data_IF_940874960936
#
_entry.id   IF_940874960936
#
_cell.length_a   1.000
_cell.length_b   1.000
_cell.length_c   1.000
_cell.angle_alpha   90.00
_cell.angle_beta   90.00
_cell.angle_gamma   90.00
#
_symmetry.space_group_name_H-M   'P 1'
#
loop_
_entity.id
_entity.type
_entity.pdbx_description
1 polymer ?
#
# COMPACT_ATOMS: atom_id res chain seq x y z
N UNK A 1 -12.93 -8.87 14.43
CA UNK A 1 -11.45 -9.00 13.30
C UNK A 1 -11.98 -9.91 11.95
N UNK A 2 -12.32 -8.59 11.13
CA UNK A 2 -13.05 -9.07 9.65
C UNK A 2 -12.10 -9.14 8.46
N UNK A 3 -12.52 -11.44 8.23
CA UNK A 3 -11.43 -11.43 7.31
C UNK A 3 -12.28 -10.64 5.80
N UNK A 4 -11.62 -10.54 4.66
CA UNK A 4 -11.86 -10.62 3.29
C UNK A 4 -11.52 -11.45 2.55
N UNK A 5 -11.86 -11.55 1.24
CA UNK A 5 -11.08 -12.95 -0.07
C UNK A 5 -11.11 -12.20 -1.55
N UNK A 6 -10.20 -11.80 -1.86
CA UNK A 6 -9.77 -11.62 -3.13
C UNK A 6 -9.18 -12.44 -3.84
N UNK A 7 -9.48 -12.54 -5.53
CA UNK A 7 -8.66 -13.08 -6.14
C UNK A 7 -7.30 -13.37 -6.23
N UNK A 8 -6.37 -14.28 -5.67
CA UNK A 8 -5.17 -14.20 -5.90
C UNK A 8 -4.43 -14.23 -7.21
N UNK A 9 -3.94 -13.37 -7.36
CA UNK A 9 -3.30 -12.69 -9.05
C UNK A 9 -2.04 -14.53 -8.59
N UNK A 10 -2.15 -15.07 -10.07
CA UNK A 10 -1.16 -16.17 -10.16
C UNK A 10 -0.94 -16.43 -11.60
N UNK A 11 0.24 -17.20 -12.39
CA UNK A 11 0.12 -17.39 -13.45
C UNK A 11 0.87 -18.48 -13.30
N UNK A 12 0.23 -20.08 -14.23
CA UNK A 12 -1.21 -19.70 -14.95
C UNK A 12 -2.51 -18.95 -13.60
N UNK A 13 -3.15 -18.73 -13.86
CA UNK A 13 -4.31 -18.56 -13.45
C UNK A 13 -4.95 -19.18 -12.92
N UNK A 14 -5.10 -19.85 -11.21
CA UNK A 14 -5.65 -20.60 -10.16
C UNK A 14 -7.36 -19.56 -9.28
N UNK A 15 -7.81 -20.45 -9.41
CA UNK A 15 -9.00 -19.65 -8.62
C UNK A 15 -8.63 -19.91 -6.87
N UNK A 16 -7.63 -19.47 -6.47
CA UNK A 16 -7.25 -19.36 -5.08
C UNK A 16 -7.88 -18.09 -4.45
N UNK A 17 -7.91 -18.22 -3.67
CA UNK A 17 -8.59 -16.82 -2.66
C UNK A 17 -7.44 -16.52 -2.23
N UNK A 18 -7.23 -15.14 -1.95
CA UNK A 18 -6.03 -14.77 -1.05
C UNK A 18 -7.28 -13.96 0.30
N UNK A 19 -7.02 -14.61 1.37
CA UNK A 19 -8.07 -14.49 2.33
C UNK A 19 -7.15 -13.22 3.30
N UNK A 20 -7.50 -11.97 3.62
CA UNK A 20 -6.68 -11.12 4.36
C UNK A 20 -7.56 -10.49 5.72
N UNK A 21 -6.54 -10.87 6.98
CA UNK A 21 -7.02 -9.89 8.00
C UNK A 21 -6.81 -8.65 7.89
N UNK A 22 -7.91 -7.99 7.91
CA UNK A 22 -8.50 -5.91 7.48
C UNK A 22 -7.27 -5.45 8.26
N UNK A 23 -7.08 -6.04 10.01
CA UNK A 23 -6.40 -4.89 10.91
C UNK A 23 -4.74 -5.39 10.16
N UNK A 24 -4.49 -6.47 9.38
CA UNK A 24 -3.09 -6.54 8.95
C UNK A 24 -2.38 -5.95 7.92
N UNK A 25 -3.15 -5.15 7.53
CA UNK A 25 -3.20 -4.29 6.15
C UNK A 25 -2.33 -3.47 6.54
N UNK A 26 -0.90 -3.01 5.92
CA UNK A 26 -0.42 -1.54 6.20
C UNK A 26 -0.67 -0.59 5.05
N UNK A 27 -0.55 -0.75 3.43
CA UNK A 27 -1.25 -0.20 2.37
C UNK A 27 -1.33 -1.18 1.52
N UNK A 28 -1.67 -0.08 0.63
CA UNK A 28 -2.45 -1.15 -0.80
C UNK A 28 -1.60 0.12 -1.87
N UNK A 29 -1.21 -0.62 -3.40
CA UNK A 29 -0.74 -0.03 -4.37
C UNK A 29 -1.29 -0.28 -5.65
N UNK A 30 -1.34 0.18 -6.66
CA UNK A 30 -1.33 -0.62 -8.26
C UNK A 30 -0.19 -1.28 -7.84
N UNK A 31 -0.30 -2.31 -8.98
CA UNK A 31 0.75 -3.47 -9.02
C UNK A 31 1.48 -2.69 -9.92
N UNK A 32 2.89 -3.26 -9.46
CA UNK A 32 4.17 -2.68 -10.81
C UNK A 32 3.82 -3.60 -11.62
N UNK A 33 4.42 -3.15 -13.51
CA UNK A 33 4.47 -3.78 -14.47
C UNK A 33 4.96 -5.02 -14.56
N UNK A 34 5.85 -5.42 -13.36
CA UNK A 34 6.54 -7.12 -13.77
C UNK A 34 5.74 -7.88 -12.86
N UNK A 35 4.51 -7.25 -12.08
CA UNK A 35 4.13 -8.36 -11.50
C UNK A 35 2.61 -8.98 -11.71
N UNK A 36 2.16 -9.79 -11.53
CA UNK A 36 1.13 -10.55 -11.76
C UNK A 36 -0.06 -9.80 -10.84
N UNK A 37 -1.29 -8.97 -11.54
CA UNK A 37 -2.41 -8.69 -10.92
C UNK A 37 -2.86 -7.35 -11.05
N UNK A 38 -3.33 -6.91 -10.65
CA UNK A 38 -4.04 -5.20 -10.80
C UNK A 38 -3.67 -4.33 -9.47
N UNK A 39 -3.98 -5.06 -8.36
CA UNK A 39 -3.08 -4.59 -6.97
C UNK A 39 -2.40 -5.30 -6.27
N UNK A 40 -1.48 -4.63 -5.52
CA UNK A 40 -0.73 -5.38 -4.58
C UNK A 40 -1.27 -4.70 -3.08
N UNK A 41 -1.15 -5.64 -2.16
CA UNK A 41 -1.59 -5.45 -0.65
C UNK A 41 -0.46 -5.73 0.09
N UNK A 42 0.04 -4.82 1.06
CA UNK A 42 1.17 -4.98 2.05
C UNK A 42 1.04 -5.30 3.57
N UNK A 43 1.28 -6.57 4.30
CA UNK A 43 0.67 -6.61 5.27
C UNK A 43 1.72 -6.96 6.40
N UNK A 44 1.45 -6.52 7.69
CA UNK A 44 2.01 -6.80 8.27
C UNK A 44 2.80 -8.19 8.77
N UNK A 45 4.03 -8.01 9.20
CA UNK A 45 4.87 -9.33 9.50
C UNK A 45 4.77 -10.34 8.07
N UNK A 46 4.71 -9.91 6.95
CA UNK A 46 4.72 -10.36 6.08
C UNK A 46 6.25 -10.36 4.97
N UNK A 47 7.04 -8.97 5.37
CA UNK A 47 7.92 -8.87 4.93
C UNK A 47 7.77 -8.45 3.66
N UNK A 48 8.87 -9.12 2.64
CA UNK A 48 8.72 -8.85 1.11
C UNK A 48 7.89 -9.75 0.32
N UNK A 49 6.86 -10.20 1.49
CA UNK A 49 6.12 -11.45 0.34
C UNK A 49 5.37 -9.66 -0.06
N UNK A 50 5.25 -10.92 -1.70
CA UNK A 50 4.12 -9.93 -2.96
C UNK A 50 2.46 -10.74 -2.53
N UNK A 51 1.72 -9.82 -2.17
CA UNK A 51 0.21 -10.46 -2.21
C UNK A 51 -0.45 -9.54 -3.52
N UNK A 52 -0.28 -10.20 -4.54
CA UNK A 52 -0.90 -9.61 -5.47
C UNK A 52 -2.88 -10.07 -6.00
N UNK A 53 -3.20 -9.35 -5.84
CA UNK A 53 -4.89 -9.57 -6.50
C UNK A 53 -5.36 -9.38 -7.66
N UNK A 54 -6.35 -9.70 -8.64
CA UNK A 54 -6.65 -9.26 -9.74
C UNK A 54 -7.95 -8.27 -9.50
N UNK A 55 -8.26 -7.96 -8.26
CA UNK A 55 -9.46 -6.82 -8.56
C UNK A 55 -8.46 -5.30 -8.42
N UNK A 56 -9.45 -4.25 -8.97
CA UNK A 56 -8.70 -3.15 -9.27
C UNK A 56 -8.66 -2.62 -7.70
N UNK A 57 -7.78 -1.78 -8.01
CA UNK A 57 -7.31 -0.94 -6.82
C UNK A 57 -8.46 -0.16 -6.34
N UNK A 58 -9.45 0.43 -6.63
CA UNK A 58 -10.68 0.81 -6.37
C UNK A 58 -11.71 -0.02 -5.59
N UNK A 59 -11.85 -1.35 -6.23
CA UNK A 59 -12.58 -2.34 -5.35
C UNK A 59 -11.62 -2.94 -4.26
N UNK A 60 -10.51 -3.03 -4.26
CA UNK A 60 -9.58 -3.53 -2.94
C UNK A 60 -9.93 -2.61 -1.98
N UNK A 61 -9.98 -0.79 -2.05
CA UNK A 61 -9.59 0.06 -0.91
C UNK A 61 -11.16 0.40 -0.33
N UNK A 62 -11.76 0.52 -1.73
CA UNK A 62 -13.37 0.67 -0.71
C UNK A 62 -13.78 -0.68 -0.12
N UNK A 63 -13.37 -2.05 -0.33
CA UNK A 63 -13.88 -3.12 1.07
C UNK A 63 -12.97 -3.30 2.09
N UNK A 64 -11.73 -2.63 1.54
CA UNK A 64 -11.20 -2.97 2.83
C UNK A 64 -11.36 -1.50 3.95
N UNK A 65 -11.50 -0.50 3.29
CA UNK A 65 -11.77 0.41 4.31
C UNK A 65 -11.28 1.17 4.70
N UNK A 66 -11.65 2.46 5.86
CA UNK A 66 -10.28 3.25 6.23
C UNK A 66 -8.97 3.65 5.98
N UNK A 67 -9.06 3.06 4.34
CA UNK A 67 -7.23 3.64 4.10
C UNK A 67 -7.53 5.30 3.58
N UNK A 68 -6.42 5.54 3.65
CA UNK A 68 -5.92 7.07 3.64
C UNK A 68 -5.07 7.13 2.26
N UNK A 69 -5.53 7.95 1.06
CA UNK A 69 -4.86 7.92 0.01
C UNK A 69 -3.70 8.84 0.23
N UNK A 70 -2.42 8.72 -0.49
CA UNK A 70 -1.51 9.54 -0.55
C UNK A 70 -0.43 9.44 -1.72
N UNK A 71 -0.05 10.58 -2.10
CA UNK A 71 1.13 10.34 -3.47
C UNK A 71 2.28 9.39 -3.14
N UNK A 72 3.34 8.76 -3.69
CA UNK A 72 3.84 7.63 -3.73
C UNK A 72 5.11 9.02 -3.91
N UNK A 73 6.15 8.64 -3.31
CA UNK A 73 7.45 9.39 -3.37
C UNK A 73 8.33 8.26 -3.75
N UNK A 74 8.96 8.45 -5.08
CA UNK A 74 10.29 7.84 -5.78
C UNK A 74 11.34 8.56 -5.28
N UNK A 75 12.84 7.73 -5.13
CA UNK A 75 13.94 7.81 -4.95
C UNK A 75 14.32 8.45 -6.69
N UNK A 76 13.55 7.46 -7.68
CA UNK A 76 14.20 8.50 -8.77
C UNK A 76 12.93 9.17 -9.60
N UNK A 77 12.91 9.64 -10.90
CA UNK A 77 12.07 9.82 -11.20
C UNK A 77 10.78 9.13 -11.26
N UNK A 78 9.63 9.76 -11.13
CA UNK A 78 8.49 8.80 -10.72
C UNK A 78 8.61 7.97 -12.65
N UNK A 79 7.90 6.85 -12.15
CA UNK A 79 7.31 6.42 -14.26
C UNK A 79 6.70 7.02 -14.86
N UNK A 80 6.81 7.20 -16.13
CA UNK A 80 6.29 7.66 -17.13
C UNK A 80 5.08 7.95 -17.16
N UNK A 81 4.08 7.28 -16.42
CA UNK A 81 2.40 7.38 -16.12
C UNK A 81 2.54 8.00 -14.81
N UNK A 82 3.73 8.64 -14.10
CA UNK A 82 3.50 9.64 -12.87
C UNK A 82 3.44 8.56 -11.78
N UNK A 83 3.86 9.88 -10.55
CA UNK A 83 3.43 9.29 -9.18
C UNK A 83 2.31 8.37 -9.20
N UNK A 84 2.65 6.89 -8.63
CA UNK A 84 1.48 6.15 -7.96
C UNK A 84 0.89 7.05 -6.61
N UNK A 85 -0.40 6.40 -6.68
CA UNK A 85 -1.32 6.50 -5.14
C UNK A 85 -0.80 5.44 -4.30
N UNK A 86 -0.35 5.43 -3.24
CA UNK A 86 -0.91 4.13 -2.37
C UNK A 86 -1.71 4.87 -1.25
N UNK A 87 -2.66 3.58 -0.70
CA UNK A 87 -3.85 3.88 0.60
C UNK A 87 -2.99 3.06 1.32
N UNK A 88 -2.93 3.95 2.73
CA UNK A 88 -2.25 3.77 3.78
C UNK A 88 -3.28 3.58 4.63
N UNK A 89 -2.83 2.29 5.68
CA UNK A 89 -3.82 2.28 7.19
C UNK A 89 -2.95 2.68 8.11
N UNK A 90 -3.92 3.70 8.68
CA UNK A 90 -3.48 4.93 10.09
C UNK A 90 -3.61 4.04 10.76
N UNK A 91 -3.90 2.80 11.04
CA UNK A 91 -4.17 1.86 11.99
C UNK A 91 -2.86 1.01 12.30
N UNK A 92 -1.98 0.51 11.53
CA UNK A 92 -0.70 0.44 11.58
C UNK A 92 0.69 1.16 11.16
N UNK A 93 -0.03 2.76 11.41
CA UNK A 93 1.57 3.72 11.43
C UNK A 93 2.23 3.90 12.74
N UNK A 94 2.73 3.45 12.65
CA UNK A 94 3.89 3.65 14.49
C UNK A 94 4.22 5.17 13.99
N UNK A 95 4.92 5.83 13.51
CA UNK A 95 5.16 7.37 13.33
C UNK A 95 5.64 7.75 12.11
N UNK A 96 5.31 8.96 11.55
CA UNK A 96 5.89 9.94 10.46
C UNK A 96 6.82 10.94 10.71
N UNK A 97 7.85 11.00 9.70
CA UNK A 97 8.58 11.22 9.42
C UNK A 97 8.98 12.81 8.75
N UNK A 98 9.70 14.13 8.56
CA UNK A 98 10.26 14.52 7.38
C UNK A 98 11.56 13.90 6.70
N UNK A 99 11.60 14.31 5.45
CA UNK A 99 12.97 13.91 5.23
C UNK A 99 13.79 15.21 5.46
N UNK A 100 13.33 16.35 5.27
CA UNK A 100 14.12 17.61 5.87
C UNK A 100 13.29 18.32 7.07
N UNK A 101 13.76 18.48 8.11
CA UNK A 101 13.44 19.31 9.30
C UNK A 101 12.82 20.74 8.70
N UNK A 102 12.96 21.77 8.37
CA UNK A 102 12.75 22.79 7.85
C UNK A 102 11.46 22.76 6.81
N UNK A 103 11.65 22.09 5.37
CA UNK A 103 11.62 22.26 4.28
C UNK A 103 11.19 20.72 3.65
N UNK A 104 10.46 19.62 4.04
CA UNK A 104 9.96 18.57 3.96
C UNK A 104 9.29 18.56 2.47
N UNK A 105 10.72 17.94 1.17
CA UNK A 105 10.13 17.23 -0.07
C UNK A 105 8.85 15.69 -0.02
N UNK A 106 9.42 15.22 1.19
CA UNK A 106 8.55 13.76 1.25
C UNK A 106 8.41 13.56 2.67
N UNK A 107 7.60 12.26 3.13
CA UNK A 107 7.84 11.90 4.23
C UNK A 107 8.20 10.69 4.32
N UNK A 108 8.50 10.26 6.08
CA UNK A 108 8.46 8.65 6.11
C UNK A 108 7.67 8.07 6.93
N UNK A 109 7.08 7.21 6.08
CA UNK A 109 5.41 6.49 6.82
C UNK A 109 6.37 5.44 7.26
N UNK A 110 6.17 5.18 8.89
CA UNK A 110 6.86 4.00 8.94
C UNK A 110 6.04 3.14 9.82
N UNK A 111 5.79 1.69 9.46
CA UNK A 111 4.79 1.01 10.21
C UNK A 111 4.85 0.12 11.56
N UNK A 112 4.16 -0.57 12.12
CA UNK A 112 4.38 -0.88 13.58
C UNK A 112 5.44 -2.53 13.16
N UNK A 113 5.68 -2.61 12.54
CA UNK A 113 6.46 -3.79 12.05
C UNK A 113 8.20 -3.05 11.48
N UNK A 114 8.25 -1.79 11.63
CA UNK A 114 9.24 -1.24 11.39
C UNK A 114 9.44 -1.18 9.47
N UNK A 115 8.62 -1.49 8.72
CA UNK A 115 8.70 -1.47 7.42
C UNK A 115 8.13 0.17 6.87
N UNK A 116 8.61 0.77 5.92
CA UNK A 116 8.91 2.03 5.60
C UNK A 116 7.61 2.27 3.86
N UNK A 117 7.36 3.21 4.17
CA UNK A 117 6.72 3.70 2.73
C UNK A 117 7.25 5.27 2.57
N UNK A 118 7.57 5.83 1.64
CA UNK A 118 7.76 7.41 1.31
C UNK A 118 6.39 7.74 0.29
N UNK A 119 5.85 9.28 1.04
CA UNK A 119 4.70 9.91 -0.01
C UNK A 119 5.23 10.89 0.41
N UNK A 120 4.42 11.38 -0.98
CA UNK A 120 4.90 13.16 -0.51
C UNK A 120 3.92 14.27 -0.04
N UNK A 121 4.56 15.30 0.12
CA UNK A 121 3.40 16.62 0.97
C UNK A 121 2.41 16.41 0.31
N UNK A 122 1.06 17.45 0.76
CA UNK A 122 0.92 17.54 2.25
C UNK A 122 0.85 15.75 3.04
N UNK A 123 0.86 15.51 4.03
CA UNK A 123 0.50 14.39 4.75
C UNK A 123 -1.09 14.21 4.80
N UNK A 124 -1.30 13.70 4.56
CA UNK A 124 -3.20 13.22 4.21
C UNK A 124 -3.69 13.27 5.62
N UNK A 125 -4.62 14.02 5.62
CA UNK A 125 -5.79 13.98 6.91
C UNK A 125 -5.76 12.92 7.59
N UNK A 126 -5.19 12.38 8.77
CA UNK A 126 -5.78 11.36 9.58
C UNK A 126 -4.35 9.87 9.57
N UNK A 127 -3.43 10.63 9.17
CA UNK A 127 -2.38 9.99 9.46
C UNK A 127 -1.41 10.25 10.24
#
# INVERSE_FOLDING_TARGET
>A
MPFISFNKATDPAAPDDLRINTSAVLYVEASRPDLIGQTTVHLLGQGTAVHAVTESIGTVVTSLGGLVGCKRHYLAPPPDDGASTVYISPANVSHVRPNLPASPEFWYVTFVDGSEVRIVDPLPDGL
#
